data_IF_481283915219
#
_entry.id   IF_481283915219
#
_cell.length_a   1.000
_cell.length_b   1.000
_cell.length_c   1.000
_cell.angle_alpha   90.00
_cell.angle_beta   90.00
_cell.angle_gamma   90.00
#
_symmetry.space_group_name_H-M   'P 1'
#
loop_
_entity.id
_entity.type
_entity.pdbx_description
1 polymer ?
#
# COMPACT_ATOMS: atom_id res chain seq x y z
N UNK A 1 29.44 17.34 15.35
CA UNK A 1 28.77 15.99 14.98
C UNK A 1 27.90 16.27 13.74
N UNK A 2 27.97 15.46 12.76
CA UNK A 2 27.07 15.86 11.64
C UNK A 2 25.62 14.98 12.45
N UNK A 3 24.28 15.44 12.33
CA UNK A 3 23.38 14.93 12.35
C UNK A 3 22.58 13.72 11.20
N UNK A 4 22.80 12.55 11.82
CA UNK A 4 22.53 11.41 10.98
C UNK A 4 20.82 10.69 11.02
N UNK A 5 20.31 10.99 10.47
CA UNK A 5 18.82 10.41 10.28
C UNK A 5 18.93 8.81 9.13
N UNK A 6 17.66 8.26 9.92
CA UNK A 6 16.85 7.39 8.80
C UNK A 6 15.75 7.92 8.35
N UNK A 7 15.11 7.92 7.09
CA UNK A 7 13.90 8.09 6.65
C UNK A 7 13.40 6.77 6.16
N UNK A 8 12.55 6.41 6.97
CA UNK A 8 11.55 5.05 6.76
C UNK A 8 10.59 6.31 5.63
N UNK A 9 10.11 4.64 4.68
CA UNK A 9 8.88 5.18 3.56
C UNK A 9 7.99 3.77 4.01
N UNK A 10 7.23 4.45 4.41
CA UNK A 10 5.76 3.52 4.69
C UNK A 10 4.87 3.41 3.37
N UNK A 11 4.83 2.73 2.64
CA UNK A 11 3.68 2.78 1.32
C UNK A 11 2.10 1.86 1.60
N UNK A 12 1.47 2.77 2.35
CA UNK A 12 -0.35 1.84 2.61
C UNK A 12 -1.12 2.06 1.33
N UNK A 13 -1.84 1.19 1.84
CA UNK A 13 -2.89 1.08 0.36
C UNK A 13 -3.42 2.46 0.18
N UNK A 14 -3.97 3.08 1.72
CA UNK A 14 -4.66 4.18 1.51
C UNK A 14 -3.97 5.62 0.98
N UNK A 15 -2.48 5.38 1.68
CA UNK A 15 -1.77 6.94 2.08
C UNK A 15 -0.33 6.40 1.93
N UNK A 16 0.41 7.19 1.87
CA UNK A 16 2.02 7.47 2.04
C UNK A 16 2.13 7.92 2.95
N UNK A 17 3.40 7.42 4.15
CA UNK A 17 4.13 7.87 5.17
C UNK A 17 5.46 7.89 5.16
N UNK A 18 6.12 9.03 5.60
CA UNK A 18 7.87 9.36 5.42
C UNK A 18 7.89 9.88 6.68
N UNK A 19 8.53 8.82 7.54
CA UNK A 19 9.05 9.16 8.99
C UNK A 19 10.56 9.65 9.36
N UNK A 20 10.94 10.28 9.83
CA UNK A 20 12.33 10.86 10.26
C UNK A 20 12.85 10.27 11.70
N UNK A 21 13.97 9.23 11.55
CA UNK A 21 14.58 8.85 13.04
C UNK A 21 15.78 9.24 13.31
N UNK A 22 16.19 9.26 14.43
CA UNK A 22 17.51 9.62 15.02
C UNK A 22 18.24 8.49 15.37
N UNK A 23 19.36 8.24 15.63
CA UNK A 23 19.83 7.79 16.03
C UNK A 23 20.47 6.75 17.55
N UNK A 24 19.12 7.38 18.28
CA UNK A 24 18.77 6.92 19.52
C UNK A 24 16.99 6.10 18.89
N UNK A 25 16.83 6.06 17.50
CA UNK A 25 15.17 5.31 16.90
C UNK A 25 14.08 6.70 17.45
N UNK A 26 14.58 7.81 17.81
CA UNK A 26 12.91 8.22 18.28
C UNK A 26 12.53 8.91 16.72
N UNK A 27 11.12 9.06 16.77
CA UNK A 27 10.73 9.63 15.92
C UNK A 27 10.75 11.51 16.14
N UNK A 28 11.57 12.17 14.46
CA UNK A 28 11.81 13.29 15.00
C UNK A 28 11.24 13.93 13.70
N UNK A 29 10.45 13.37 13.40
CA UNK A 29 9.19 13.62 12.30
C UNK A 29 9.04 13.08 11.14
N UNK A 30 7.60 13.11 10.83
CA UNK A 30 6.39 12.43 10.18
C UNK A 30 5.66 13.43 9.24
N UNK A 31 5.58 12.50 7.89
CA UNK A 31 4.77 13.67 6.81
C UNK A 31 3.62 12.33 6.42
N UNK A 32 2.57 12.72 6.08
CA UNK A 32 2.08 11.54 5.36
C UNK A 32 0.66 12.12 4.77
N UNK A 33 0.87 11.55 3.66
CA UNK A 33 -0.09 11.98 2.24
C UNK A 33 -1.21 10.83 2.12
N UNK A 34 -2.39 11.30 1.92
CA UNK A 34 -3.25 9.98 1.78
C UNK A 34 -3.62 10.68 -0.06
N UNK A 35 -4.39 9.49 -0.74
CA UNK A 35 -4.17 9.50 -2.19
C UNK A 35 -5.81 8.48 -2.29
N UNK A 36 -6.43 8.97 -3.34
CA UNK A 36 -7.52 8.44 -3.93
C UNK A 36 -7.36 6.73 -4.42
N UNK A 37 -8.49 6.15 -3.96
CA UNK A 37 -7.90 4.82 -4.14
C UNK A 37 -9.33 4.60 -5.38
N UNK A 38 -8.80 4.25 -6.70
CA UNK A 38 -9.43 3.99 -8.11
C UNK A 38 -10.02 3.14 -7.90
N UNK A 39 -11.60 2.90 -8.05
CA UNK A 39 -12.24 1.78 -8.03
C UNK A 39 -12.92 1.63 -9.68
N UNK A 40 -12.27 1.14 -10.42
CA UNK A 40 -13.58 1.29 -11.96
C UNK A 40 -14.55 0.24 -11.79
N UNK A 41 -15.61 1.01 -11.90
CA UNK A 41 -17.22 0.25 -12.08
C UNK A 41 -17.53 -1.24 -12.35
N UNK A 42 -17.46 -1.92 -11.47
CA UNK A 42 -17.84 -3.63 -11.05
C UNK A 42 -17.34 -3.78 -9.54
N UNK A 43 -18.02 -4.05 -9.07
CA UNK A 43 -17.86 -4.46 -7.52
C UNK A 43 -16.96 -6.07 -7.97
N UNK A 44 -15.75 -6.17 -7.52
CA UNK A 44 -14.81 -6.72 -7.05
C UNK A 44 -13.86 -7.03 -8.43
N UNK A 45 -12.61 -6.22 -8.05
CA UNK A 45 -11.39 -6.92 -8.72
C UNK A 45 -11.06 -7.81 -7.85
N UNK A 46 -11.68 -9.29 -7.89
CA UNK A 46 -11.39 -10.32 -7.87
C UNK A 46 -12.49 -11.31 -7.74
N UNK A 47 -13.16 -11.52 -8.76
CA UNK A 47 -13.88 -12.79 -9.13
C UNK A 47 -13.49 -12.76 -10.37
N UNK A 48 -12.49 -13.74 -10.81
CA UNK A 48 -12.73 -14.34 -12.11
C UNK A 48 -13.63 -15.51 -11.57
N UNK A 49 -14.98 -15.91 -12.57
CA UNK A 49 -15.34 -16.63 -12.08
C UNK A 49 -14.65 -17.85 -12.77
N UNK A 50 -13.86 -19.00 -12.20
CA UNK A 50 -13.07 -20.35 -12.76
C UNK A 50 -13.95 -20.56 -13.88
N UNK A 51 -14.91 -20.75 -14.95
CA UNK A 51 -15.47 -21.63 -15.84
C UNK A 51 -14.92 -22.17 -16.38
N UNK A 52 -14.38 -23.36 -15.62
CA UNK A 52 -14.29 -24.23 -16.06
C UNK A 52 -15.41 -25.19 -17.04
N UNK A 53 -15.97 -24.86 -18.07
CA UNK A 53 -16.61 -25.65 -18.43
C UNK A 53 -16.43 -26.81 -18.24
N UNK A 54 -16.70 -28.24 -18.06
CA UNK A 54 -16.95 -29.29 -18.28
C UNK A 54 -17.37 -29.60 -19.78
N UNK A 55 -16.73 -30.00 -20.52
CA UNK A 55 -17.16 -30.35 -21.82
C UNK A 55 -18.49 -31.21 -21.36
N UNK A 56 -19.83 -30.99 -21.85
CA UNK A 56 -20.64 -32.03 -21.44
C UNK A 56 -20.50 -33.13 -21.96
N UNK A 57 -20.46 -34.12 -21.54
CA UNK A 57 -20.74 -35.51 -21.68
C UNK A 57 -22.31 -35.93 -22.47
N UNK A 58 -22.53 -35.91 -24.07
CA UNK A 58 -22.70 -36.21 -24.85
C UNK A 58 -22.19 -37.24 -25.67
#
# INVERSE_FOLDING_TARGET
MEKMYVLAIDQGTTSSRAILFNREGHMVGVAQREFTQIFPGRAGWSTMPWRSGRPSSA
#
